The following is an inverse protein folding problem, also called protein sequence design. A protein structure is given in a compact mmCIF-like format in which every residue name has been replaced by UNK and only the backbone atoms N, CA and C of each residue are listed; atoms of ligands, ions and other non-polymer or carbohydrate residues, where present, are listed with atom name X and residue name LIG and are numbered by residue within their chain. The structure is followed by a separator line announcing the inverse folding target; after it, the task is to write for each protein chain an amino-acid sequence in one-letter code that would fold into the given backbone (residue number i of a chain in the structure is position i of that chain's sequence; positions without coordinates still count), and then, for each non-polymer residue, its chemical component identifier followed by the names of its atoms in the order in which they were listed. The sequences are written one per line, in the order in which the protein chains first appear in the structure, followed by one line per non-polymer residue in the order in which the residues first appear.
data_IF_516529999634
#
_entry.id   IF_516529999634
#
_cell.length_a   1.000
_cell.length_b   1.000
_cell.length_c   1.000
_cell.angle_alpha   90.00
_cell.angle_beta   90.00
_cell.angle_gamma   90.00
#
_symmetry.space_group_name_H-M   'P 1'
#
loop_
_entity.id
_entity.type
_entity.pdbx_description
1 polymer ?
#
# COMPACT_ATOMS: atom_id res chain seq x y z
N UNK A 1 39.75 -4.45 37.99
CA UNK A 1 39.08 -3.37 38.14
C UNK A 1 39.29 -2.12 37.31
N UNK A 2 38.70 -2.01 35.71
CA UNK A 2 38.35 -0.12 35.49
C UNK A 2 37.39 -0.56 34.30
N UNK A 3 35.96 0.01 34.25
CA UNK A 3 35.31 -0.08 33.28
C UNK A 3 35.73 0.94 31.73
N UNK A 4 35.00 0.91 30.68
CA UNK A 4 34.62 1.35 29.83
C UNK A 4 34.20 0.75 28.65
N UNK A 5 32.80 1.24 29.04
CA UNK A 5 31.71 1.75 27.89
C UNK A 5 31.32 1.48 26.63
N UNK A 6 30.24 0.89 26.45
CA UNK A 6 29.23 0.56 25.37
C UNK A 6 29.00 2.03 24.56
N UNK A 7 29.35 1.95 23.46
CA UNK A 7 28.93 3.35 23.04
C UNK A 7 27.86 2.60 21.63
N UNK A 8 26.56 2.86 22.64
CA UNK A 8 25.11 2.71 21.75
C UNK A 8 25.06 4.08 20.94
N UNK A 9 25.38 3.91 19.64
CA UNK A 9 25.29 4.57 18.39
C UNK A 9 23.52 4.75 17.89
N UNK A 10 22.77 4.99 18.57
CA UNK A 10 20.98 5.47 18.38
C UNK A 10 21.39 6.14 17.04
N UNK A 11 21.26 5.56 16.01
CA UNK A 11 21.42 6.49 14.23
C UNK A 11 19.83 6.40 14.16
N UNK A 12 19.34 7.71 14.91
CA UNK A 12 17.71 8.56 14.62
C UNK A 12 18.07 8.91 13.31
N UNK A 13 17.87 8.12 11.84
CA UNK A 13 17.74 8.86 10.87
C UNK A 13 16.20 9.55 10.85
N UNK A 14 16.58 10.76 10.85
CA UNK A 14 15.19 11.27 10.73
C UNK A 14 14.91 11.76 8.72
N UNK A 15 13.96 10.79 8.65
CA UNK A 15 13.29 11.50 7.21
C UNK A 15 12.68 12.37 7.68
N UNK A 16 12.41 13.56 6.15
CA UNK A 16 11.84 14.47 5.78
C UNK A 16 10.01 14.14 5.63
N UNK A 17 9.81 14.24 6.74
CA UNK A 17 8.33 14.15 6.58
C UNK A 17 7.77 15.12 5.54
N UNK A 18 7.10 14.74 4.49
CA UNK A 18 5.91 15.24 3.78
C UNK A 18 4.83 15.62 4.24
N UNK A 19 4.38 16.51 4.98
CA UNK A 19 2.66 16.39 5.62
C UNK A 19 2.08 16.83 4.59
N UNK A 20 1.52 15.83 3.88
CA UNK A 20 0.16 16.17 3.32
C UNK A 20 -0.60 16.34 4.15
N UNK A 21 -1.51 17.98 4.16
CA UNK A 21 -2.64 17.94 4.53
C UNK A 21 -4.03 17.08 4.48
N UNK A 22 -4.85 16.13 5.27
CA UNK A 22 -6.04 16.05 5.23
C UNK A 22 -7.37 16.75 5.59
N UNK A 23 -7.61 16.94 4.84
CA UNK A 23 -8.99 17.99 4.69
C UNK A 23 -10.28 16.69 6.02
N UNK A 24 -10.62 16.98 7.09
CA UNK A 24 -11.67 16.76 8.05
C UNK A 24 -12.58 16.17 7.51
N UNK A 25 -13.15 14.73 7.60
CA UNK A 25 -14.60 14.14 6.63
C UNK A 25 -13.77 14.02 4.83
N UNK A 26 -12.36 14.17 4.31
CA UNK A 26 -12.53 14.02 3.38
C UNK A 26 -12.06 12.18 3.47
N UNK A 27 -12.14 12.06 2.37
CA UNK A 27 -11.89 10.30 1.43
C UNK A 27 -11.15 9.54 2.23
N UNK A 28 -9.79 10.24 2.11
CA UNK A 28 -8.55 9.89 2.84
C UNK A 28 -7.90 10.04 4.60
N UNK A 29 -8.12 9.51 5.07
CA UNK A 29 -8.50 9.59 6.70
C UNK A 29 -6.65 9.22 7.43
N UNK A 30 -5.45 9.03 6.63
CA UNK A 30 -4.38 9.19 7.09
C UNK A 30 -3.59 8.45 6.52
N UNK A 31 -2.22 9.08 5.91
CA UNK A 31 -1.43 8.54 4.89
C UNK A 31 0.46 8.60 5.56
N UNK A 32 0.88 8.15 5.70
CA UNK A 32 2.40 7.74 5.35
C UNK A 32 2.98 7.37 4.21
N UNK A 33 4.26 7.80 4.20
CA UNK A 33 4.96 6.92 2.51
C UNK A 33 5.35 5.45 2.72
N UNK A 34 5.53 5.26 4.28
CA UNK A 34 5.81 3.87 4.94
C UNK A 34 4.49 3.04 4.76
N UNK A 35 3.68 3.43 5.78
CA UNK A 35 2.41 2.53 5.76
C UNK A 35 1.42 2.44 4.39
N UNK A 36 1.42 3.65 3.89
CA UNK A 36 0.42 4.08 2.52
C UNK A 36 -0.92 4.91 3.55
N UNK A 37 -2.05 4.16 2.85
CA UNK A 37 -3.33 5.37 3.24
C UNK A 37 -4.39 4.90 4.12
N UNK A 38 -5.11 5.28 4.67
CA UNK A 38 -6.40 4.93 5.20
C UNK A 38 -7.36 5.58 4.33
N UNK A 39 -8.51 4.64 3.81
CA UNK A 39 -9.85 5.64 3.54
C UNK A 39 -11.17 5.29 4.55
N UNK A 40 -11.91 6.46 4.35
CA UNK A 40 -13.36 6.23 5.38
C UNK A 40 -14.01 5.16 4.62
N UNK A 41 -14.73 4.39 5.54
CA UNK A 41 -15.69 3.49 5.07
C UNK A 41 -17.13 4.08 3.90
N UNK A 42 -17.23 5.42 4.00
CA UNK A 42 -17.86 6.11 3.15
C UNK A 42 -17.38 6.22 1.59
N UNK A 43 -15.63 6.10 1.65
CA UNK A 43 -14.95 6.19 0.36
C UNK A 43 -14.73 4.83 -0.30
N UNK A 44 -14.68 3.67 0.61
CA UNK A 44 -14.71 2.33 0.55
C UNK A 44 -15.84 1.96 -0.24
N UNK A 45 -16.89 2.10 0.36
CA UNK A 45 -18.24 1.90 -0.01
C UNK A 45 -18.85 2.02 -1.62
N UNK A 46 -18.68 3.81 -1.60
CA UNK A 46 -18.45 4.69 -2.71
C UNK A 46 -18.31 4.63 -3.98
N UNK A 47 -16.45 4.12 -3.71
CA UNK A 47 -15.54 3.62 -5.02
C UNK A 47 -15.91 2.56 -5.12
N UNK A 48 -16.82 1.60 -4.55
CA UNK A 48 -16.86 -0.55 -5.01
C UNK A 48 -15.60 -0.88 -4.67
N UNK A 49 -14.59 -0.39 -3.81
CA UNK A 49 -13.83 -1.37 -2.99
C UNK A 49 -14.01 -2.58 -2.11
N UNK A 50 -13.43 -3.47 -2.67
CA UNK A 50 -13.98 -5.17 -2.04
C UNK A 50 -12.57 -5.49 -1.40
N UNK A 51 -12.23 -6.23 -0.62
CA UNK A 51 -10.98 -6.80 -0.46
C UNK A 51 -11.36 -8.42 0.09
N UNK A 52 -10.38 -9.11 -0.64
CA UNK A 52 -10.82 -10.71 0.16
C UNK A 52 -9.57 -11.00 0.88
N UNK A 53 -9.94 -11.79 1.65
CA UNK A 53 -8.64 -12.83 2.51
C UNK A 53 -7.89 -13.59 1.68
N UNK A 54 -6.93 -13.24 1.44
CA UNK A 54 -5.69 -14.59 1.22
C UNK A 54 -5.18 -15.30 2.38
N UNK A 55 -5.36 -16.81 2.28
CA UNK A 55 -4.82 -17.79 3.19
C UNK A 55 -3.71 -18.57 2.67
N UNK A 56 -3.02 -19.07 4.02
CA UNK A 56 -1.85 -19.99 3.84
C UNK A 56 -1.01 -18.76 3.67
N UNK A 57 0.77 -19.79 3.05
CA UNK A 57 1.38 -19.15 3.28
C UNK A 57 2.06 -18.62 1.77
N UNK A 58 1.12 -18.73 0.86
CA UNK A 58 1.02 -18.67 -0.73
C UNK A 58 1.37 -19.85 -1.35
N UNK A 59 1.65 -19.90 -2.61
CA UNK A 59 1.23 -18.68 -3.68
C UNK A 59 -0.17 -18.72 -3.27
N UNK A 60 -0.51 -17.50 -3.75
CA UNK A 60 -2.35 -17.26 -3.81
C UNK A 60 -2.95 -16.85 -5.06
N UNK A 61 -4.18 -17.35 -5.41
CA UNK A 61 -4.49 -17.05 -6.21
C UNK A 61 -5.72 -16.43 -6.14
N UNK A 62 -5.63 -14.96 -6.92
CA UNK A 62 -6.24 -13.93 -6.88
C UNK A 62 -7.17 -13.17 -8.30
N UNK A 63 -8.25 -12.85 -8.07
CA UNK A 63 -9.04 -12.39 -9.57
C UNK A 63 -7.92 -11.36 -10.62
N UNK A 64 -7.56 -11.29 -11.63
CA UNK A 64 -7.11 -10.74 -12.03
C UNK A 64 -7.19 -9.05 -11.96
N UNK A 65 -8.25 -9.02 -11.97
CA UNK A 65 -8.94 -7.60 -11.31
C UNK A 65 -8.27 -6.99 -10.09
N UNK A 66 -7.27 -7.80 -9.36
CA UNK A 66 -6.61 -7.42 -8.29
C UNK A 66 -5.22 -6.89 -8.30
N UNK A 67 -4.94 -6.97 -9.97
CA UNK A 67 -3.69 -6.84 -9.87
C UNK A 67 -3.48 -5.31 -10.69
N UNK A 68 -2.41 -4.32 -10.35
CA UNK A 68 -2.03 -3.19 -10.59
C UNK A 68 -0.72 -3.67 -11.56
N UNK A 69 -0.54 -2.44 -12.26
CA UNK A 69 0.90 -3.22 -13.40
C UNK A 69 1.66 -1.62 -13.55
N UNK A 70 2.05 -1.22 -13.21
CA UNK A 70 3.28 0.22 -12.87
C UNK A 70 4.58 -0.24 -13.99
N UNK A 71 4.76 0.28 -14.85
CA UNK A 71 5.65 -0.17 -16.32
C UNK A 71 6.02 -1.36 -16.09
N UNK A 72 7.39 -1.69 -15.32
CA UNK A 72 7.75 -3.21 -15.69
C UNK A 72 7.40 -3.91 -14.63
N UNK A 73 6.82 -3.39 -12.88
CA UNK A 73 6.32 -4.04 -12.03
C UNK A 73 4.73 -4.26 -11.88
N UNK A 74 4.37 -4.97 -11.43
CA UNK A 74 3.27 -5.83 -10.86
C UNK A 74 2.85 -5.80 -9.31
N UNK A 75 2.18 -5.44 -8.88
CA UNK A 75 1.73 -5.67 -7.48
C UNK A 75 0.36 -5.46 -7.23
N UNK A 76 -0.28 -5.65 -6.03
CA UNK A 76 -1.57 -6.31 -5.10
C UNK A 76 -1.87 -4.70 -3.82
N UNK A 77 -3.05 -4.19 -3.90
CA UNK A 77 -3.10 -3.73 -2.86
C UNK A 77 -3.78 -4.45 -1.70
N UNK A 78 -2.93 -4.61 -0.67
CA UNK A 78 -3.00 -4.97 0.49
C UNK A 78 -3.93 -4.01 1.58
N UNK A 79 -4.96 -4.86 2.64
CA UNK A 79 -5.21 -3.99 3.67
C UNK A 79 -4.46 -4.71 4.85
N UNK A 80 -4.45 -3.95 5.71
CA UNK A 80 -4.14 -4.59 7.35
C UNK A 80 -4.30 -3.48 8.04
N UNK A 81 -4.50 -3.99 9.61
CA UNK A 81 -5.08 -2.51 10.27
C UNK A 81 -5.35 -1.23 9.02
N UNK A 82 -6.39 -1.71 8.58
CA UNK A 82 -7.00 -0.61 7.67
C UNK A 82 -5.86 0.30 7.00
N UNK A 83 -4.91 0.45 7.04
CA UNK A 83 -3.88 0.72 5.71
C UNK A 83 -4.13 -0.10 4.83
N UNK A 84 -3.83 0.93 3.58
CA UNK A 84 -4.05 0.35 2.57
C UNK A 84 -2.48 0.26 1.60
N UNK A 85 -1.53 -0.20 1.61
CA UNK A 85 -0.54 -0.06 0.74
C UNK A 85 -0.62 -1.31 -0.36
N UNK A 86 0.73 -0.57 -1.18
CA UNK A 86 0.45 -1.27 -3.15
C UNK A 86 1.98 -2.13 -2.50
N UNK A 87 1.71 -3.57 -2.21
CA UNK A 87 2.47 -4.81 -2.26
C UNK A 87 3.08 -5.23 -3.43
N UNK A 88 4.35 -4.95 -3.86
CA UNK A 88 4.98 -5.82 -5.23
C UNK A 88 4.31 -7.47 -5.39
N UNK A 89 4.33 -8.24 -6.26
CA UNK A 89 4.26 -9.38 -6.82
C UNK A 89 4.86 -9.95 -7.62
N UNK A 90 5.69 -11.33 -7.54
CA UNK A 90 5.78 -11.96 -9.13
C UNK A 90 4.59 -12.59 -9.24
N UNK A 91 4.38 -12.80 -10.65
CA UNK A 91 3.29 -13.82 -11.32
C UNK A 91 3.53 -14.95 -11.86
N UNK A 92 3.12 -15.87 -11.26
CA UNK A 92 3.77 -17.12 -11.65
C UNK A 92 3.21 -17.78 -12.56
N UNK A 93 1.92 -17.25 -12.84
CA UNK A 93 1.02 -18.30 -13.93
C UNK A 93 -0.59 -17.84 -14.16
N UNK A 94 -0.83 -17.56 -14.99
CA UNK A 94 -2.30 -16.93 -14.94
C UNK A 94 -3.49 -17.54 -16.26
N UNK A 95 -4.33 -17.60 -15.90
CA UNK A 95 -5.63 -18.19 -16.54
C UNK A 95 -6.47 -17.35 -17.50
N UNK A 96 -7.44 -17.42 -17.71
CA UNK A 96 -8.63 -16.33 -18.52
C UNK A 96 -8.94 -15.09 -17.06
N UNK A 97 -9.75 -15.78 -16.17
CA UNK A 97 -9.53 -14.87 -15.40
C UNK A 97 -8.98 -14.58 -13.63
N UNK A 98 -7.72 -15.52 -13.20
CA UNK A 98 -7.23 -15.32 -12.11
C UNK A 98 -5.91 -15.65 -12.74
N UNK A 99 -5.04 -15.17 -11.17
CA UNK A 99 -3.51 -15.36 -11.46
C UNK A 99 -3.05 -15.97 -9.95
N UNK A 100 -2.12 -16.68 -10.38
CA UNK A 100 -0.96 -17.20 -9.17
C UNK A 100 0.27 -15.81 -8.72
N UNK A 101 0.15 -15.07 -7.95
CA UNK A 101 1.11 -14.37 -7.25
C UNK A 101 1.90 -14.90 -6.05
N UNK A 102 3.12 -14.43 -6.13
CA UNK A 102 3.72 -15.03 -4.94
C UNK A 102 4.56 -13.40 -4.38
N UNK A 103 4.69 -12.80 -2.86
CA UNK A 103 5.38 -12.19 -2.64
C UNK A 103 6.11 -11.99 -1.17
N UNK A 104 6.89 -11.74 -0.58
CA UNK A 104 7.81 -11.84 0.57
C UNK A 104 7.20 -11.16 1.69
N UNK A 105 6.48 -9.77 1.22
CA UNK A 105 5.24 -8.92 2.08
C UNK A 105 4.19 -8.92 2.42
N UNK A 106 3.54 -10.76 1.81
CA UNK A 106 2.29 -11.02 1.80
C UNK A 106 2.07 -11.84 3.07
N UNK A 107 1.02 -11.93 3.93
CA UNK A 107 1.01 -12.91 5.27
C UNK A 107 -0.28 -13.44 4.82
N UNK A 108 -0.80 -14.69 5.65
CA UNK A 108 -1.81 -15.57 5.84
C UNK A 108 -2.66 -14.05 6.83
N UNK A 109 -4.10 -14.02 6.19
CA UNK A 109 -4.64 -12.74 6.87
C UNK A 109 -4.58 -11.70 6.38
N UNK A 110 -3.96 -11.01 5.44
CA UNK A 110 -4.08 -10.05 4.51
C UNK A 110 -5.22 -9.95 4.18
N UNK A 111 -5.60 -8.76 3.91
CA UNK A 111 -6.73 -8.70 2.91
C UNK A 111 -6.52 -8.39 1.59
N UNK A 112 -6.55 -8.53 0.55
CA UNK A 112 -6.22 -7.69 -0.57
C UNK A 112 -7.39 -7.32 -1.49
N UNK A 113 -7.34 -5.90 -2.41
CA UNK A 113 -8.38 -5.55 -2.65
C UNK A 113 -8.67 -5.95 -4.38
N UNK A 114 -9.78 -6.80 -4.28
CA UNK A 114 -10.35 -7.10 -5.29
C UNK A 114 -11.28 -6.20 -6.43
N UNK A 115 -11.77 -5.14 -6.08
CA UNK A 115 -12.46 -4.68 -6.92
C UNK A 115 -11.82 -3.28 -6.78
N UNK A 116 -12.15 -2.45 -6.96
CA UNK A 116 -11.69 -0.75 -7.07
C UNK A 116 -10.31 -0.65 -6.79
N UNK A 117 -9.78 -1.31 -7.60
CA UNK A 117 -8.18 -1.15 -7.51
C UNK A 117 -8.09 0.13 -8.44
N UNK A 118 -8.27 0.44 -9.36
CA UNK A 118 -7.78 1.73 -9.72
C UNK A 118 -7.82 2.86 -9.22
N UNK A 119 -8.84 3.54 -8.73
CA UNK A 119 -9.09 4.49 -7.38
C UNK A 119 -8.20 3.91 -6.55
N UNK A 120 -7.84 3.18 -5.49
CA UNK A 120 -7.08 2.67 -4.72
C UNK A 120 -5.11 3.30 -5.60
N UNK A 121 -5.10 2.98 -6.63
CA UNK A 121 -4.17 3.40 -7.60
C UNK A 121 -4.03 4.92 -7.99
N UNK A 122 -5.29 6.34 -7.88
CA UNK A 122 -5.38 6.96 -8.52
C UNK A 122 -4.72 7.52 -7.06
N UNK A 123 -5.80 7.13 -5.77
CA UNK A 123 -5.13 7.92 -4.52
C UNK A 123 -3.77 7.80 -4.19
N UNK A 124 -3.22 6.25 -4.19
CA UNK A 124 -1.67 6.20 -4.16
C UNK A 124 -0.68 7.28 -4.79
N UNK A 125 -1.01 7.27 -6.04
CA UNK A 125 -0.25 8.35 -7.22
C UNK A 125 -0.39 9.68 -6.88
N UNK A 126 -1.53 10.00 -6.30
CA UNK A 126 -2.14 11.60 -5.17
C UNK A 126 -1.11 12.16 -4.46
N UNK A 127 -1.33 11.11 -3.40
CA UNK A 127 -0.76 10.85 -1.97
C UNK A 127 0.93 11.14 -2.25
N UNK A 128 1.29 10.43 -3.54
CA UNK A 128 2.74 10.06 -3.68
C UNK A 128 3.49 11.35 -3.83
N UNK A 129 2.38 11.78 -5.22
CA UNK A 129 2.68 13.10 -5.96
C UNK A 129 3.76 14.18 -5.57
N UNK A 130 4.95 14.40 -5.51
CA UNK A 130 5.53 15.22 -5.18
C UNK A 130 4.88 16.41 -5.93
N UNK A 131 4.42 17.68 -4.74
CA UNK A 131 3.88 18.80 -5.29
C UNK A 131 4.95 19.97 -5.55
N UNK A 132 5.08 19.58 -6.98
CA UNK A 132 5.87 20.55 -7.41
C UNK A 132 5.10 21.36 -7.14
N UNK A 133 5.67 22.98 -6.88
CA UNK A 133 5.38 24.25 -6.90
C UNK A 133 4.95 25.01 -8.29
N UNK A 134 3.80 24.29 -8.29
CA UNK A 134 3.36 25.13 -9.86
C UNK A 134 2.32 26.49 -9.31
N UNK A 135 2.90 27.03 -9.07
CA UNK A 135 3.30 28.73 -9.15
C UNK A 135 4.00 29.34 -8.39
N UNK A 136 5.16 29.22 -9.24
CA UNK A 136 6.18 31.01 -9.31
C UNK A 136 6.71 31.30 -10.80
N UNK A 137 5.32 31.71 -11.04
CA UNK A 137 5.65 32.90 -12.71
C UNK A 137 4.87 33.83 -12.48
#
# INVERSE_FOLDING_TARGET
MKYIIVLLFSFIIFGSETTVELKKGGAVTAFTKEDGFKLSDKAINNLGIKFSPIKGSGPWVVPKSALVRIKYSTGVYRKWDNWITLVLVKVLSQTKNTVTIRSVDLEAQDLVAISGVTFLRMTDADLNSDTVDSCAH
#
